data_IF_754342429705
#
_entry.id   IF_754342429705
#
_cell.length_a   1.000
_cell.length_b   1.000
_cell.length_c   1.000
_cell.angle_alpha   90.00
_cell.angle_beta   90.00
_cell.angle_gamma   90.00
#
_symmetry.space_group_name_H-M   'P 1'
#
loop_
_entity.id
_entity.type
_entity.pdbx_description
1 polymer ?
2 polymer ?
3 non-polymer ?
4 non-polymer ?
5 non-polymer ?
6 water ?
#
# COMPACT_ATOMS: atom_id res chain seq x y z
N UNK A 1 15.98 3.98 -19.94
CA UNK A 1 15.32 2.86 -19.22
C UNK A 1 15.22 1.66 -20.14
N UNK A 2 15.37 0.46 -19.58
CA UNK A 2 15.40 -0.76 -20.38
C UNK A 2 14.09 -0.99 -21.13
N UNK A 3 12.99 -0.41 -20.66
CA UNK A 3 11.71 -0.54 -21.36
C UNK A 3 11.42 0.60 -22.33
N UNK A 4 12.37 1.51 -22.53
CA UNK A 4 12.14 2.67 -23.38
C UNK A 4 11.85 2.35 -24.82
N UNK A 5 12.31 1.21 -25.31
CA UNK A 5 12.09 0.83 -26.68
C UNK A 5 10.82 0.01 -26.90
N UNK A 6 10.10 -0.37 -25.85
CA UNK A 6 8.91 -1.19 -25.98
C UNK A 6 7.66 -0.31 -26.01
N UNK A 7 6.73 -0.64 -26.89
CA UNK A 7 5.46 0.07 -26.96
C UNK A 7 4.73 0.03 -25.62
N UNK A 8 4.03 1.11 -25.32
CA UNK A 8 3.19 1.15 -24.13
C UNK A 8 2.23 -0.03 -24.08
N UNK A 9 1.52 -0.31 -25.18
CA UNK A 9 0.52 -1.37 -25.14
C UNK A 9 1.16 -2.72 -24.94
N UNK A 10 2.37 -2.91 -25.48
CA UNK A 10 3.09 -4.17 -25.29
C UNK A 10 3.51 -4.35 -23.85
N UNK A 11 3.94 -3.26 -23.19
CA UNK A 11 4.29 -3.32 -21.77
C UNK A 11 3.08 -3.73 -20.93
N UNK A 12 1.92 -3.15 -21.22
CA UNK A 12 0.70 -3.50 -20.49
C UNK A 12 0.33 -4.96 -20.75
N UNK A 13 0.41 -5.40 -22.01
CA UNK A 13 0.13 -6.80 -22.32
C UNK A 13 1.06 -7.73 -21.57
N UNK A 14 2.35 -7.40 -21.54
CA UNK A 14 3.30 -8.26 -20.86
C UNK A 14 3.15 -8.19 -19.36
N UNK A 15 2.74 -7.05 -18.80
CA UNK A 15 2.46 -7.01 -17.37
C UNK A 15 1.36 -7.99 -17.02
N UNK A 16 0.33 -8.10 -17.87
CA UNK A 16 -0.76 -9.03 -17.60
C UNK A 16 -0.29 -10.48 -17.72
N UNK A 17 0.59 -10.76 -18.68
CA UNK A 17 1.19 -12.09 -18.79
C UNK A 17 2.04 -12.40 -17.56
N UNK A 18 2.85 -11.43 -17.12
CA UNK A 18 3.68 -11.64 -15.95
C UNK A 18 2.83 -11.92 -14.72
N UNK A 19 1.71 -11.22 -14.58
CA UNK A 19 0.80 -11.51 -13.47
C UNK A 19 0.34 -12.96 -13.52
N UNK A 20 -0.09 -13.44 -14.70
CA UNK A 20 -0.56 -14.81 -14.83
C UNK A 20 0.53 -15.81 -14.47
N UNK A 21 1.78 -15.48 -14.79
CA UNK A 21 2.93 -16.33 -14.52
C UNK A 21 3.51 -16.12 -13.12
N UNK A 22 2.91 -15.23 -12.33
CA UNK A 22 3.39 -14.91 -10.98
C UNK A 22 4.83 -14.39 -11.00
N UNK A 23 5.15 -13.61 -12.03
CA UNK A 23 6.47 -13.01 -12.22
C UNK A 23 6.36 -11.54 -11.88
N UNK A 24 6.27 -11.26 -10.58
CA UNK A 24 5.89 -9.92 -10.16
C UNK A 24 7.00 -8.90 -10.33
N UNK A 25 8.26 -9.31 -10.24
CA UNK A 25 9.35 -8.38 -10.54
C UNK A 25 9.29 -7.95 -12.01
N UNK A 26 9.05 -8.90 -12.91
CA UNK A 26 8.88 -8.53 -14.32
C UNK A 26 7.67 -7.61 -14.49
N UNK A 27 6.57 -7.96 -13.84
CA UNK A 27 5.35 -7.18 -13.93
C UNK A 27 5.61 -5.75 -13.53
N UNK A 28 6.35 -5.55 -12.43
CA UNK A 28 6.64 -4.21 -11.94
C UNK A 28 7.53 -3.44 -12.92
N UNK A 29 8.51 -4.13 -13.50
CA UNK A 29 9.37 -3.47 -14.48
C UNK A 29 8.57 -3.05 -15.71
N UNK A 30 7.65 -3.90 -16.17
CA UNK A 30 6.81 -3.55 -17.31
C UNK A 30 5.94 -2.34 -16.99
N UNK A 31 5.31 -2.34 -15.80
CA UNK A 31 4.43 -1.25 -15.44
C UNK A 31 5.21 0.04 -15.20
N UNK A 32 6.41 -0.04 -14.64
CA UNK A 32 7.26 1.16 -14.54
C UNK A 32 7.55 1.72 -15.93
N UNK A 33 7.88 0.85 -16.89
CA UNK A 33 8.07 1.30 -18.25
C UNK A 33 6.84 1.96 -18.82
N UNK A 34 5.65 1.41 -18.53
CA UNK A 34 4.42 1.99 -19.02
C UNK A 34 4.20 3.37 -18.42
N UNK A 35 4.40 3.51 -17.10
CA UNK A 35 4.26 4.82 -16.46
C UNK A 35 5.21 5.83 -17.10
N UNK A 36 6.44 5.41 -17.38
CA UNK A 36 7.46 6.32 -17.90
C UNK A 36 7.19 6.74 -19.34
N UNK A 37 6.21 6.16 -20.02
CA UNK A 37 5.77 6.71 -21.29
C UNK A 37 5.16 8.09 -21.16
N UNK A 38 4.71 8.46 -19.97
CA UNK A 38 4.27 9.82 -19.71
C UNK A 38 2.77 10.04 -19.81
N UNK A 39 2.01 9.07 -20.30
CA UNK A 39 0.57 9.19 -20.34
C UNK A 39 -0.02 8.78 -18.99
N UNK A 40 -1.20 9.32 -18.69
CA UNK A 40 -1.95 8.89 -17.52
C UNK A 40 -2.32 7.40 -17.64
N UNK A 41 -2.61 6.79 -16.49
CA UNK A 41 -2.98 5.38 -16.44
C UNK A 41 -4.49 5.25 -16.23
N UNK A 42 -5.08 4.28 -16.92
CA UNK A 42 -6.47 3.95 -16.71
C UNK A 42 -6.66 3.25 -15.37
N UNK A 43 -7.92 3.03 -14.97
CA UNK A 43 -8.19 2.30 -13.74
C UNK A 43 -7.52 0.93 -13.74
N UNK A 44 -7.68 0.17 -14.82
CA UNK A 44 -7.09 -1.15 -14.87
C UNK A 44 -5.58 -1.07 -14.78
N UNK A 45 -4.99 -0.09 -15.44
CA UNK A 45 -3.54 0.04 -15.43
C UNK A 45 -3.03 0.45 -14.05
N UNK A 46 -3.76 1.29 -13.33
CA UNK A 46 -3.38 1.61 -11.96
C UNK A 46 -3.41 0.37 -11.09
N UNK A 47 -4.44 -0.46 -11.27
CA UNK A 47 -4.50 -1.71 -10.51
C UNK A 47 -3.31 -2.60 -10.84
N UNK A 48 -2.92 -2.69 -12.11
CA UNK A 48 -1.75 -3.50 -12.47
C UNK A 48 -0.49 -2.98 -11.81
N UNK A 49 -0.29 -1.66 -11.84
CA UNK A 49 0.87 -1.05 -11.20
C UNK A 49 0.93 -1.44 -9.72
N UNK A 50 -0.21 -1.31 -9.05
CA UNK A 50 -0.26 -1.62 -7.62
C UNK A 50 -0.06 -3.10 -7.34
N UNK A 51 -0.73 -3.97 -8.10
CA UNK A 51 -0.54 -5.41 -7.89
C UNK A 51 0.94 -5.76 -8.01
N UNK A 52 1.60 -5.24 -9.03
CA UNK A 52 2.98 -5.62 -9.29
C UNK A 52 3.87 -5.24 -8.12
N UNK A 53 3.86 -3.96 -7.75
CA UNK A 53 4.74 -3.51 -6.69
C UNK A 53 4.31 -4.02 -5.32
N UNK A 54 3.01 -4.21 -5.08
CA UNK A 54 2.60 -4.75 -3.79
C UNK A 54 3.15 -6.16 -3.58
N UNK A 55 3.16 -6.96 -4.63
CA UNK A 55 3.69 -8.31 -4.52
C UNK A 55 5.21 -8.28 -4.36
N UNK A 56 5.91 -7.43 -5.10
CA UNK A 56 7.36 -7.33 -4.93
C UNK A 56 7.69 -6.92 -3.49
N UNK A 57 7.10 -5.82 -3.00
CA UNK A 57 7.45 -5.37 -1.67
C UNK A 57 6.92 -6.35 -0.64
N UNK A 58 5.85 -7.07 -0.95
CA UNK A 58 5.34 -8.05 -0.02
C UNK A 58 6.33 -9.14 0.29
N UNK A 59 7.01 -9.64 -0.74
CA UNK A 59 8.02 -10.65 -0.49
C UNK A 59 9.19 -10.09 0.30
N UNK A 60 9.56 -8.84 0.04
CA UNK A 60 10.64 -8.21 0.78
C UNK A 60 10.27 -7.98 2.23
N UNK A 61 9.03 -7.54 2.48
CA UNK A 61 8.58 -7.31 3.86
C UNK A 61 8.56 -8.61 4.63
N UNK A 62 8.07 -9.68 4.01
CA UNK A 62 8.03 -10.97 4.69
C UNK A 62 9.44 -11.45 5.01
N UNK A 63 10.38 -11.28 4.07
CA UNK A 63 11.76 -11.69 4.31
C UNK A 63 12.39 -10.83 5.39
N UNK A 64 12.15 -9.51 5.33
CA UNK A 64 12.68 -8.61 6.34
C UNK A 64 12.20 -9.00 7.74
N UNK A 65 10.91 -9.32 7.88
CA UNK A 65 10.39 -9.71 9.18
C UNK A 65 11.08 -10.96 9.71
N UNK A 66 11.31 -11.95 8.84
CA UNK A 66 11.99 -13.17 9.27
C UNK A 66 13.39 -12.83 9.77
N UNK A 67 14.13 -12.04 8.99
CA UNK A 67 15.50 -11.72 9.34
C UNK A 67 15.57 -10.83 10.58
N UNK A 68 14.66 -9.87 10.72
CA UNK A 68 14.66 -9.02 11.90
C UNK A 68 14.38 -9.84 13.15
N UNK A 69 13.50 -10.83 13.06
CA UNK A 69 13.24 -11.68 14.22
C UNK A 69 14.47 -12.46 14.63
N UNK A 70 15.19 -13.03 13.66
CA UNK A 70 16.43 -13.75 13.96
C UNK A 70 17.43 -12.80 14.60
N UNK A 71 17.53 -11.58 14.05
CA UNK A 71 18.48 -10.61 14.58
C UNK A 71 18.13 -10.26 16.02
N UNK A 72 16.85 -10.03 16.31
CA UNK A 72 16.49 -9.66 17.68
C UNK A 72 16.77 -10.81 18.65
N UNK A 73 16.58 -12.05 18.22
CA UNK A 73 16.90 -13.16 19.09
C UNK A 73 18.40 -13.24 19.34
N UNK A 74 19.21 -12.94 18.32
CA UNK A 74 20.65 -12.97 18.51
C UNK A 74 21.12 -11.94 19.52
N UNK A 75 20.31 -10.94 19.82
CA UNK A 75 20.67 -9.89 20.75
C UNK A 75 20.10 -10.09 22.15
N UNK A 76 19.56 -11.27 22.44
CA UNK A 76 19.06 -11.58 23.77
C UNK A 76 20.19 -12.09 24.65
N UNK A 77 19.95 -12.07 25.97
CA UNK A 77 20.94 -12.56 26.92
C UNK A 77 21.10 -14.08 26.76
N UNK A 78 22.36 -14.53 26.69
CA UNK A 78 22.66 -15.93 26.54
C UNK A 78 22.81 -16.40 25.11
N UNK A 79 22.49 -15.54 24.13
CA UNK A 79 22.62 -15.92 22.73
C UNK A 79 24.09 -15.88 22.33
N UNK A 80 24.54 -16.94 21.68
CA UNK A 80 25.93 -17.02 21.26
C UNK A 80 26.18 -16.01 20.13
N UNK A 81 27.38 -15.42 20.13
CA UNK A 81 27.77 -14.47 19.11
C UNK A 81 28.05 -15.18 17.80
N UNK A 82 27.45 -14.71 16.72
CA UNK A 82 27.57 -15.35 15.42
C UNK A 82 28.14 -14.41 14.36
N UNK A 83 28.57 -13.22 14.74
CA UNK A 83 29.21 -12.31 13.81
C UNK A 83 28.22 -11.37 13.17
N UNK A 84 28.69 -10.64 12.15
CA UNK A 84 27.90 -9.57 11.55
C UNK A 84 26.90 -10.03 10.49
N UNK A 85 26.85 -11.32 10.18
CA UNK A 85 26.16 -11.77 8.98
C UNK A 85 24.66 -11.56 9.04
N UNK A 86 24.02 -11.78 10.19
CA UNK A 86 22.57 -11.58 10.27
C UNK A 86 22.23 -10.12 10.03
N UNK A 87 22.94 -9.22 10.70
CA UNK A 87 22.73 -7.80 10.46
C UNK A 87 22.99 -7.42 9.02
N UNK A 88 24.10 -7.89 8.46
CA UNK A 88 24.42 -7.54 7.08
C UNK A 88 23.30 -7.97 6.14
N UNK A 89 22.81 -9.19 6.30
CA UNK A 89 21.84 -9.70 5.35
C UNK A 89 20.48 -9.03 5.56
N UNK A 90 20.07 -8.78 6.81
CA UNK A 90 18.90 -7.98 7.06
C UNK A 90 19.04 -6.61 6.43
N UNK A 91 20.22 -5.99 6.54
CA UNK A 91 20.46 -4.69 5.91
C UNK A 91 20.34 -4.79 4.39
N UNK A 92 20.83 -5.89 3.80
CA UNK A 92 20.74 -6.05 2.36
C UNK A 92 19.29 -6.07 1.89
N UNK A 93 18.48 -6.88 2.56
CA UNK A 93 17.06 -6.96 2.21
C UNK A 93 16.37 -5.64 2.47
N UNK A 94 16.71 -5.00 3.59
CA UNK A 94 16.12 -3.70 3.92
C UNK A 94 16.43 -2.67 2.85
N UNK A 95 17.68 -2.63 2.38
CA UNK A 95 18.06 -1.65 1.37
C UNK A 95 17.34 -1.90 0.06
N UNK A 96 17.16 -3.17 -0.30
CA UNK A 96 16.42 -3.47 -1.52
C UNK A 96 14.96 -3.07 -1.38
N UNK A 97 14.36 -3.32 -0.22
CA UNK A 97 12.98 -2.92 0.03
C UNK A 97 12.85 -1.40 -0.05
N UNK A 98 13.77 -0.69 0.57
CA UNK A 98 13.73 0.76 0.51
C UNK A 98 13.87 1.25 -0.92
N UNK A 99 14.70 0.57 -1.70
CA UNK A 99 14.82 0.92 -3.11
C UNK A 99 13.52 0.79 -3.87
N UNK A 100 12.79 -0.30 -3.64
CA UNK A 100 11.51 -0.48 -4.31
C UNK A 100 10.53 0.60 -3.88
N UNK A 101 10.47 0.88 -2.58
CA UNK A 101 9.59 1.94 -2.10
C UNK A 101 9.93 3.28 -2.73
N UNK A 102 11.22 3.59 -2.82
CA UNK A 102 11.66 4.84 -3.42
C UNK A 102 11.31 4.89 -4.90
N UNK A 103 11.41 3.77 -5.58
CA UNK A 103 11.02 3.72 -6.99
C UNK A 103 9.54 4.03 -7.17
N UNK A 104 8.70 3.41 -6.35
CA UNK A 104 7.25 3.66 -6.44
C UNK A 104 6.95 5.12 -6.13
N UNK A 105 7.53 5.63 -5.04
CA UNK A 105 7.32 7.03 -4.65
C UNK A 105 7.79 7.95 -5.76
N UNK A 106 8.88 7.58 -6.42
CA UNK A 106 9.36 8.38 -7.54
C UNK A 106 8.39 8.43 -8.71
N UNK A 107 7.79 7.29 -9.05
CA UNK A 107 6.79 7.26 -10.11
C UNK A 107 5.59 8.11 -9.74
N UNK A 108 5.17 8.04 -8.48
CA UNK A 108 4.05 8.84 -8.03
C UNK A 108 4.37 10.33 -8.10
N UNK A 109 5.61 10.71 -7.78
CA UNK A 109 6.02 12.11 -7.81
C UNK A 109 6.38 12.60 -9.20
N UNK A 110 6.63 11.70 -10.15
CA UNK A 110 7.12 12.09 -11.49
C UNK A 110 6.45 11.19 -12.54
N UNK A 111 5.17 11.44 -12.87
CA UNK A 111 4.40 12.61 -12.46
C UNK A 111 2.94 12.18 -12.28
N UNK A 112 2.73 10.98 -11.74
CA UNK A 112 1.37 10.42 -11.67
C UNK A 112 0.44 11.29 -10.82
N UNK A 113 0.87 11.69 -9.63
CA UNK A 113 -0.04 12.41 -8.76
C UNK A 113 -0.40 13.77 -9.36
N UNK A 114 0.59 14.50 -9.87
CA UNK A 114 0.30 15.86 -10.30
C UNK A 114 -0.64 15.90 -11.49
N UNK A 115 -0.72 14.85 -12.30
CA UNK A 115 -1.65 14.84 -13.42
C UNK A 115 -2.97 14.12 -13.11
N UNK A 116 -3.13 13.61 -11.89
CA UNK A 116 -4.35 12.91 -11.47
C UNK A 116 -5.36 13.88 -10.91
N UNK A 117 -6.43 14.10 -11.66
CA UNK A 117 -7.45 15.05 -11.24
C UNK A 117 -8.75 14.41 -10.75
N UNK A 118 -9.11 13.25 -11.29
CA UNK A 118 -10.34 12.60 -10.85
C UNK A 118 -10.12 11.95 -9.50
N UNK A 119 -11.17 11.88 -8.70
CA UNK A 119 -11.00 11.30 -7.37
C UNK A 119 -10.48 9.88 -7.42
N UNK A 120 -10.94 9.08 -8.38
CA UNK A 120 -10.59 7.67 -8.41
C UNK A 120 -9.11 7.45 -8.72
N UNK A 121 -8.49 8.37 -9.45
CA UNK A 121 -7.06 8.26 -9.70
C UNK A 121 -6.28 8.91 -8.58
N UNK A 122 -6.65 10.14 -8.20
CA UNK A 122 -5.90 10.89 -7.21
C UNK A 122 -5.90 10.20 -5.85
N UNK A 123 -7.07 9.72 -5.39
CA UNK A 123 -7.13 9.00 -4.12
C UNK A 123 -6.31 7.73 -4.18
N UNK A 124 -6.42 6.97 -5.29
CA UNK A 124 -5.66 5.74 -5.43
C UNK A 124 -4.16 5.99 -5.30
N UNK A 125 -3.65 7.04 -5.96
CA UNK A 125 -2.23 7.34 -5.92
C UNK A 125 -1.77 7.89 -4.58
N UNK A 126 -2.57 8.74 -3.96
CA UNK A 126 -2.21 9.25 -2.65
C UNK A 126 -2.24 8.15 -1.60
N UNK A 127 -3.18 7.21 -1.71
CA UNK A 127 -3.18 6.04 -0.86
C UNK A 127 -1.90 5.24 -1.07
N UNK A 128 -1.51 5.02 -2.33
CA UNK A 128 -0.26 4.33 -2.61
C UNK A 128 0.92 5.06 -1.96
N UNK A 129 0.95 6.39 -2.07
CA UNK A 129 2.02 7.14 -1.47
C UNK A 129 2.08 6.91 0.04
N UNK A 130 0.92 6.96 0.71
CA UNK A 130 0.89 6.61 2.12
C UNK A 130 1.38 5.21 2.40
N UNK A 131 0.94 4.25 1.59
CA UNK A 131 1.33 2.86 1.76
C UNK A 131 2.84 2.67 1.68
N UNK A 132 3.49 3.28 0.68
CA UNK A 132 4.91 3.00 0.49
C UNK A 132 5.75 3.76 1.51
N UNK A 133 5.29 4.93 1.98
CA UNK A 133 5.91 5.52 3.17
C UNK A 133 5.67 4.64 4.40
N UNK A 134 4.49 4.02 4.51
CA UNK A 134 4.26 3.12 5.63
C UNK A 134 5.23 1.93 5.60
N UNK A 135 5.47 1.36 4.43
CA UNK A 135 6.43 0.27 4.33
C UNK A 135 7.83 0.75 4.69
N UNK A 136 8.20 1.97 4.29
CA UNK A 136 9.46 2.54 4.74
C UNK A 136 9.47 2.70 6.25
N UNK A 137 8.34 3.09 6.85
CA UNK A 137 8.28 3.30 8.29
C UNK A 137 8.43 1.99 9.05
N UNK A 138 7.98 0.88 8.48
CA UNK A 138 8.10 -0.41 9.14
C UNK A 138 9.55 -0.75 9.45
N UNK A 139 10.50 -0.28 8.64
CA UNK A 139 11.91 -0.60 8.80
C UNK A 139 12.74 0.56 9.30
N UNK A 140 12.14 1.73 9.49
CA UNK A 140 12.89 2.92 9.88
C UNK A 140 13.21 2.90 11.36
N UNK A 141 14.43 3.34 11.69
CA UNK A 141 14.88 3.39 13.08
C UNK A 141 15.69 4.63 13.43
N UNK A 142 16.12 5.44 12.47
CA UNK A 142 17.03 6.54 12.74
C UNK A 142 16.36 7.89 12.83
N UNK A 143 17.15 8.93 12.55
CA UNK A 143 16.71 10.31 12.69
C UNK A 143 15.58 10.68 11.74
N UNK A 144 15.28 9.85 10.74
CA UNK A 144 14.23 10.16 9.78
C UNK A 144 12.97 9.32 9.98
N UNK A 145 12.90 8.50 11.04
CA UNK A 145 11.68 7.76 11.31
C UNK A 145 10.47 8.70 11.44
N UNK A 146 10.63 9.77 12.21
CA UNK A 146 9.52 10.69 12.43
C UNK A 146 9.07 11.32 11.13
N UNK A 147 10.04 11.70 10.29
CA UNK A 147 9.71 12.33 9.01
C UNK A 147 8.97 11.36 8.10
N UNK A 148 9.42 10.11 8.05
CA UNK A 148 8.79 9.10 7.20
C UNK A 148 7.36 8.87 7.66
N UNK A 149 7.16 8.78 8.97
CA UNK A 149 5.82 8.60 9.49
C UNK A 149 4.94 9.77 9.12
N UNK A 150 5.46 11.01 9.25
CA UNK A 150 4.73 12.22 8.90
C UNK A 150 4.33 12.21 7.43
N UNK A 151 5.25 11.77 6.57
CA UNK A 151 4.96 11.71 5.15
C UNK A 151 3.83 10.73 4.84
N UNK A 152 3.85 9.54 5.47
CA UNK A 152 2.75 8.60 5.30
C UNK A 152 1.44 9.22 5.76
N UNK A 153 1.46 9.80 6.96
CA UNK A 153 0.25 10.41 7.51
C UNK A 153 -0.31 11.46 6.57
N UNK A 154 0.57 12.32 6.05
CA UNK A 154 0.14 13.44 5.23
C UNK A 154 -0.52 12.96 3.95
N UNK A 155 0.07 11.94 3.31
CA UNK A 155 -0.49 11.42 2.08
C UNK A 155 -1.84 10.75 2.34
N UNK A 156 -1.92 9.94 3.39
CA UNK A 156 -3.21 9.34 3.75
C UNK A 156 -4.25 10.39 4.04
N UNK A 157 -3.86 11.45 4.75
CA UNK A 157 -4.83 12.47 5.14
C UNK A 157 -5.37 13.21 3.92
N UNK A 158 -4.50 13.57 2.96
CA UNK A 158 -4.99 14.20 1.75
C UNK A 158 -5.93 13.27 0.99
N UNK A 159 -5.58 11.99 0.91
CA UNK A 159 -6.45 11.01 0.26
C UNK A 159 -7.79 10.89 0.97
N UNK A 160 -7.77 10.87 2.31
CA UNK A 160 -9.01 10.77 3.08
C UNK A 160 -9.89 11.97 2.83
N UNK A 161 -9.29 13.17 2.81
CA UNK A 161 -10.11 14.37 2.64
C UNK A 161 -10.81 14.35 1.28
N UNK A 162 -10.10 13.95 0.22
CA UNK A 162 -10.71 13.87 -1.10
C UNK A 162 -11.77 12.77 -1.12
N UNK A 163 -11.46 11.61 -0.56
CA UNK A 163 -12.38 10.47 -0.65
C UNK A 163 -13.68 10.78 0.06
N UNK A 164 -13.62 11.48 1.18
CA UNK A 164 -14.85 11.78 1.92
C UNK A 164 -15.70 12.79 1.17
N UNK A 165 -15.09 13.69 0.42
CA UNK A 165 -15.85 14.67 -0.34
C UNK A 165 -16.38 14.14 -1.66
N UNK A 166 -15.64 13.24 -2.31
CA UNK A 166 -15.91 12.90 -3.70
C UNK A 166 -16.38 11.47 -3.96
N UNK A 167 -16.32 10.58 -2.98
CA UNK A 167 -16.68 9.19 -3.21
C UNK A 167 -17.73 8.74 -2.21
N UNK A 168 -18.58 7.80 -2.59
CA UNK A 168 -19.53 7.25 -1.62
C UNK A 168 -18.82 6.39 -0.60
N UNK A 169 -19.41 6.19 0.56
CA UNK A 169 -18.73 5.48 1.64
C UNK A 169 -18.49 4.02 1.34
N UNK A 170 -19.13 3.46 0.32
CA UNK A 170 -18.88 2.08 -0.11
C UNK A 170 -17.82 1.96 -1.20
N UNK A 171 -17.31 3.06 -1.72
CA UNK A 171 -16.36 2.95 -2.82
C UNK A 171 -15.16 2.12 -2.37
N UNK A 172 -14.78 1.08 -3.09
CA UNK A 172 -13.68 0.23 -2.60
C UNK A 172 -12.35 0.94 -2.41
N UNK A 173 -12.05 1.98 -3.20
CA UNK A 173 -10.84 2.75 -2.98
C UNK A 173 -10.92 3.48 -1.64
N UNK A 174 -12.04 4.16 -1.38
CA UNK A 174 -12.23 4.83 -0.11
C UNK A 174 -12.11 3.85 1.04
N UNK A 175 -12.70 2.66 0.89
CA UNK A 175 -12.65 1.64 1.95
C UNK A 175 -11.22 1.14 2.16
N UNK A 176 -10.52 0.82 1.08
CA UNK A 176 -9.16 0.33 1.21
C UNK A 176 -8.20 1.37 1.78
N UNK A 177 -8.42 2.63 1.42
CA UNK A 177 -7.68 3.73 2.02
C UNK A 177 -7.91 3.81 3.52
N UNK A 178 -9.17 3.82 3.94
CA UNK A 178 -9.47 3.91 5.37
C UNK A 178 -8.90 2.71 6.11
N UNK A 179 -9.05 1.53 5.54
CA UNK A 179 -8.45 0.33 6.12
C UNK A 179 -6.95 0.51 6.33
N UNK A 180 -6.25 1.00 5.31
CA UNK A 180 -4.81 1.14 5.42
C UNK A 180 -4.40 2.26 6.36
N UNK A 181 -5.14 3.36 6.40
CA UNK A 181 -4.82 4.45 7.33
C UNK A 181 -5.04 3.96 8.76
N UNK A 182 -6.07 3.13 8.97
CA UNK A 182 -6.29 2.55 10.29
C UNK A 182 -5.14 1.62 10.69
N UNK A 183 -4.62 0.82 9.75
CA UNK A 183 -3.43 0.00 10.03
C UNK A 183 -2.25 0.90 10.37
N UNK A 184 -2.04 1.97 9.60
CA UNK A 184 -1.02 2.95 9.94
C UNK A 184 -1.17 3.42 11.39
N UNK A 185 -2.38 3.83 11.78
CA UNK A 185 -2.57 4.31 13.15
C UNK A 185 -2.18 3.24 14.17
N UNK A 186 -2.58 1.99 13.94
CA UNK A 186 -2.38 0.95 14.93
C UNK A 186 -0.92 0.49 14.99
N UNK A 187 -0.31 0.27 13.83
CA UNK A 187 0.98 -0.40 13.75
C UNK A 187 2.17 0.56 13.65
N UNK A 188 1.97 1.78 13.15
CA UNK A 188 3.06 2.72 12.90
C UNK A 188 3.02 3.88 13.89
N UNK A 189 1.85 4.49 14.08
CA UNK A 189 1.73 5.76 14.77
C UNK A 189 1.40 5.61 16.25
N UNK A 190 1.34 4.40 16.78
CA UNK A 190 1.08 4.22 18.22
C UNK A 190 -0.25 4.83 18.63
N UNK A 191 -1.26 4.68 17.77
CA UNK A 191 -2.59 5.29 17.97
C UNK A 191 -3.67 4.24 17.79
N UNK A 192 -3.69 3.21 18.64
CA UNK A 192 -4.70 2.14 18.46
C UNK A 192 -6.13 2.64 18.59
N UNK A 193 -6.40 3.61 19.46
CA UNK A 193 -7.77 4.10 19.55
C UNK A 193 -8.21 4.77 18.26
N UNK A 194 -7.32 5.53 17.64
CA UNK A 194 -7.67 6.16 16.36
C UNK A 194 -7.91 5.09 15.31
N UNK A 195 -7.07 4.05 15.31
CA UNK A 195 -7.25 2.95 14.37
C UNK A 195 -8.63 2.31 14.51
N UNK A 196 -9.02 2.02 15.74
CA UNK A 196 -10.29 1.36 16.01
C UNK A 196 -11.45 2.26 15.63
N UNK A 197 -11.38 3.53 16.03
CA UNK A 197 -12.46 4.45 15.69
C UNK A 197 -12.62 4.60 14.20
N UNK A 198 -11.51 4.74 13.46
CA UNK A 198 -11.61 4.87 12.00
C UNK A 198 -12.19 3.61 11.37
N UNK A 199 -11.74 2.43 11.81
CA UNK A 199 -12.27 1.21 11.22
C UNK A 199 -13.77 1.08 11.48
N UNK A 200 -14.21 1.41 12.70
CA UNK A 200 -15.63 1.30 13.07
C UNK A 200 -16.48 2.26 12.26
N UNK A 201 -16.10 3.54 12.25
CA UNK A 201 -16.88 4.54 11.52
C UNK A 201 -16.93 4.20 10.03
N UNK A 202 -15.80 3.77 9.47
CA UNK A 202 -15.78 3.42 8.05
C UNK A 202 -16.72 2.25 7.77
N UNK A 203 -16.66 1.22 8.61
CA UNK A 203 -17.54 0.07 8.43
C UNK A 203 -19.00 0.47 8.52
N UNK A 204 -19.36 1.22 9.56
CA UNK A 204 -20.76 1.57 9.77
C UNK A 204 -21.30 2.47 8.66
N UNK A 205 -20.51 3.43 8.17
CA UNK A 205 -20.99 4.28 7.10
C UNK A 205 -21.13 3.53 5.80
N UNK A 206 -20.27 2.55 5.56
CA UNK A 206 -20.42 1.72 4.38
C UNK A 206 -21.68 0.84 4.51
N UNK A 207 -21.88 0.23 5.68
CA UNK A 207 -23.06 -0.61 5.86
C UNK A 207 -24.32 0.13 5.45
N UNK A 208 -24.44 1.39 5.86
CA UNK A 208 -25.62 2.19 5.61
C UNK A 208 -25.84 2.55 4.15
N UNK A 209 -24.82 2.39 3.31
CA UNK A 209 -24.89 2.72 1.89
C UNK A 209 -24.98 1.50 0.99
N UNK A 210 -24.86 0.30 1.54
CA UNK A 210 -24.92 -0.91 0.73
C UNK A 210 -26.22 -1.01 -0.06
N UNK A 211 -27.32 -0.49 0.48
CA UNK A 211 -28.63 -0.63 -0.15
C UNK A 211 -28.67 0.00 -1.53
N UNK A 212 -27.75 0.93 -1.82
CA UNK A 212 -27.73 1.63 -3.11
C UNK A 212 -27.03 0.85 -4.21
N UNK A 213 -26.43 -0.29 -3.90
CA UNK A 213 -25.49 -0.96 -4.79
C UNK A 213 -26.11 -2.15 -5.51
N UNK A 214 -25.59 -2.39 -6.70
CA UNK A 214 -25.86 -3.62 -7.44
C UNK A 214 -25.23 -4.80 -6.71
N UNK A 215 -25.62 -6.00 -7.12
CA UNK A 215 -25.06 -7.21 -6.53
C UNK A 215 -23.54 -7.24 -6.66
N UNK A 216 -23.02 -6.91 -7.84
CA UNK A 216 -21.58 -6.98 -8.03
C UNK A 216 -20.85 -5.93 -7.19
N UNK A 217 -21.39 -4.71 -7.13
CA UNK A 217 -20.76 -3.67 -6.31
C UNK A 217 -20.85 -4.00 -4.83
N UNK A 218 -21.97 -4.57 -4.41
CA UNK A 218 -22.12 -5.04 -3.04
C UNK A 218 -21.02 -6.04 -2.68
N UNK A 219 -20.74 -7.00 -3.58
CA UNK A 219 -19.67 -7.94 -3.31
C UNK A 219 -18.32 -7.24 -3.17
N UNK A 220 -18.02 -6.29 -4.06
CA UNK A 220 -16.74 -5.57 -4.00
C UNK A 220 -16.60 -4.84 -2.68
N UNK A 221 -17.64 -4.13 -2.26
CA UNK A 221 -17.55 -3.35 -1.04
C UNK A 221 -17.51 -4.23 0.20
N UNK A 222 -18.33 -5.26 0.27
CA UNK A 222 -18.36 -6.11 1.47
C UNK A 222 -17.05 -6.85 1.65
N UNK A 223 -16.34 -7.14 0.56
CA UNK A 223 -15.03 -7.79 0.69
C UNK A 223 -14.11 -6.94 1.55
N UNK A 224 -14.04 -5.63 1.26
CA UNK A 224 -13.15 -4.74 2.02
C UNK A 224 -13.70 -4.51 3.41
N UNK A 225 -15.03 -4.39 3.54
CA UNK A 225 -15.64 -4.24 4.84
C UNK A 225 -15.27 -5.39 5.76
N UNK A 226 -15.18 -6.60 5.23
CA UNK A 226 -14.84 -7.74 6.06
C UNK A 226 -13.42 -7.61 6.61
N UNK A 227 -12.53 -6.98 5.85
CA UNK A 227 -11.18 -6.76 6.35
C UNK A 227 -11.18 -5.78 7.53
N UNK A 228 -12.01 -4.73 7.45
CA UNK A 228 -12.17 -3.83 8.59
C UNK A 228 -12.67 -4.60 9.80
N UNK A 229 -13.67 -5.47 9.59
CA UNK A 229 -14.22 -6.28 10.67
C UNK A 229 -13.17 -7.20 11.26
N UNK A 230 -12.37 -7.84 10.40
CA UNK A 230 -11.33 -8.73 10.87
C UNK A 230 -10.34 -7.99 11.74
N UNK A 231 -9.95 -6.78 11.33
CA UNK A 231 -9.03 -5.99 12.15
C UNK A 231 -9.69 -5.60 13.48
N UNK A 232 -10.95 -5.18 13.45
CA UNK A 232 -11.59 -4.82 14.69
C UNK A 232 -11.63 -6.01 15.64
N UNK A 233 -11.85 -7.21 15.11
CA UNK A 233 -11.86 -8.41 15.95
C UNK A 233 -10.48 -8.68 16.55
N UNK A 234 -9.42 -8.46 15.78
CA UNK A 234 -8.07 -8.62 16.30
C UNK A 234 -7.76 -7.60 17.38
N UNK A 235 -8.26 -6.37 17.23
CA UNK A 235 -7.85 -5.24 18.06
C UNK A 235 -8.74 -5.02 19.28
N UNK A 236 -9.87 -5.70 19.37
CA UNK A 236 -10.80 -5.48 20.46
C UNK A 236 -11.17 -6.82 21.13
N UNK B 3 -2.21 -7.17 11.24
CA UNK B 3 -3.47 -6.67 10.67
C UNK B 3 -3.54 -6.80 9.16
N UNK B 4 -4.77 -6.84 8.66
CA UNK B 4 -5.02 -6.92 7.25
C UNK B 4 -4.97 -5.55 6.62
N UNK B 6 -5.27 -3.42 2.59
CA UNK B 6 -6.13 -3.54 1.43
C UNK B 6 -5.50 -4.42 0.34
N UNK B 7 -6.35 -5.08 -0.45
CA UNK B 7 -5.82 -5.66 -1.69
C UNK B 7 -5.28 -4.56 -2.58
N UNK B 8 -4.41 -4.97 -3.50
CA UNK B 8 -3.80 -4.01 -4.43
C UNK B 8 -4.81 -3.53 -5.46
N UNK B 9 -5.60 -4.44 -5.99
CA UNK B 9 -6.53 -4.11 -7.05
C UNK B 9 -7.87 -3.67 -6.45
N UNK B 11 -12.14 0.05 -7.81
CA UNK B 11 -13.42 0.55 -7.30
C UNK B 11 -14.53 -0.18 -8.04
#
# INVERSE_FOLDING_TARGET
GAMGSMERASLIQKAKLAEQAERYEDMAAFMKGAVEKGEELSCEERNLLSVAYKNVVGGQRAAWRVLSSIEQKSNEEGSEEKGPEVREYREKVETELQGVCDTVLGLLDSHLIKEAGDAESRVFYLKMKGDYYRYLAEVATGDDKKRIIDSARSAYQEAMDISKKEMPPTNPIRLGLALNFSVFHYEIANSPEEAISLAKTTFDEAMADLHTLSEDSYKDSTLIMQLLRDNLTLWT
XRAHXSPASXQ
#
